data_IF_308126446075
#
_entry.id   IF_308126446075
#
_cell.length_a   1.000
_cell.length_b   1.000
_cell.length_c   1.000
_cell.angle_alpha   90.00
_cell.angle_beta   90.00
_cell.angle_gamma   90.00
#
_symmetry.space_group_name_H-M   'P 1'
#
loop_
_entity.id
_entity.type
_entity.pdbx_description
1 polymer ?
#
# COMPACT_ATOMS: atom_id res chain seq x y z
N UNK A 1 -24.01 -4.42 -19.96
CA UNK A 1 -22.96 -5.54 -19.65
C UNK A 1 -21.63 -4.23 -19.79
N UNK A 2 -20.80 -3.77 -18.60
CA UNK A 2 -19.62 -2.66 -18.86
C UNK A 2 -18.56 -4.11 -19.54
N UNK A 3 -18.11 -3.92 -21.04
CA UNK A 3 -16.85 -3.80 -21.48
C UNK A 3 -16.01 -3.09 -20.98
N UNK A 4 -14.91 -3.75 -19.93
CA UNK A 4 -14.03 -2.66 -19.61
C UNK A 4 -13.14 -2.55 -20.81
N UNK A 5 -13.34 -1.65 -20.96
CA UNK A 5 -11.90 -1.23 -21.87
C UNK A 5 -11.01 -0.05 -21.03
N UNK A 6 -10.37 -0.19 -20.06
CA UNK A 6 -9.70 0.15 -19.33
C UNK A 6 -8.26 -0.27 -19.06
N UNK A 7 -7.24 0.13 -19.24
CA UNK A 7 -5.85 -0.27 -18.70
C UNK A 7 -6.19 -0.08 -17.15
N UNK A 8 -5.49 -1.13 -16.21
CA UNK A 8 -4.97 -1.61 -15.18
C UNK A 8 -4.47 -0.19 -14.10
N UNK A 9 -3.92 0.47 -15.14
CA UNK A 9 -3.28 1.33 -14.84
C UNK A 9 -4.32 2.97 -14.42
N UNK A 10 -4.83 2.83 -15.13
CA UNK A 10 -6.01 3.63 -15.28
C UNK A 10 -7.24 3.64 -14.20
N UNK A 11 -7.17 2.57 -14.19
CA UNK A 11 -8.07 2.41 -12.66
C UNK A 11 -7.16 2.44 -11.21
N UNK A 12 -6.29 1.88 -11.10
CA UNK A 12 -5.29 2.43 -10.14
C UNK A 12 -5.37 4.13 -10.19
N UNK A 13 -5.19 4.94 -10.54
CA UNK A 13 -4.95 6.27 -10.54
C UNK A 13 -6.33 6.95 -10.49
N UNK A 14 -7.32 6.63 -11.29
CA UNK A 14 -8.63 7.53 -10.74
C UNK A 14 -9.56 6.73 -9.88
N UNK A 15 -9.50 5.82 -9.14
CA UNK A 15 -10.31 4.98 -8.12
C UNK A 15 -9.76 5.03 -6.59
N UNK A 16 -10.61 5.12 -6.10
CA UNK A 16 -10.14 5.40 -4.62
C UNK A 16 -10.28 3.87 -3.99
N UNK A 17 -10.92 2.76 -4.76
CA UNK A 17 -11.02 1.41 -4.02
C UNK A 17 -10.29 0.66 -4.82
N UNK A 18 -8.90 0.61 -4.66
CA UNK A 18 -7.77 -0.68 -5.40
C UNK A 18 -8.47 -2.18 -4.98
N UNK A 19 -8.91 -2.37 -3.83
CA UNK A 19 -9.45 -3.72 -3.30
C UNK A 19 -10.98 -4.13 -4.21
N UNK A 20 -11.49 -3.23 -4.61
CA UNK A 20 -12.43 -4.24 -5.72
C UNK A 20 -12.15 -4.41 -7.07
N UNK A 21 -11.46 -4.02 -7.17
CA UNK A 21 -10.00 -4.00 -8.33
C UNK A 21 -9.57 -5.61 -8.93
N UNK A 22 -9.21 -5.58 -7.53
CA UNK A 22 -8.25 -6.99 -7.53
C UNK A 22 -8.85 -7.75 -7.19
N UNK A 23 -9.95 -7.67 -6.46
CA UNK A 23 -11.21 -8.77 -6.17
C UNK A 23 -11.49 -9.57 -7.45
N UNK A 24 -12.17 -8.19 -8.65
CA UNK A 24 -12.79 -8.64 -9.79
C UNK A 24 -11.70 -9.06 -10.72
N UNK A 25 -10.57 -8.52 -10.80
CA UNK A 25 -9.26 -9.32 -11.55
C UNK A 25 -9.01 -10.59 -11.05
N UNK A 26 -8.71 -10.98 -9.68
CA UNK A 26 -8.52 -12.08 -9.67
C UNK A 26 -10.27 -13.01 -9.66
N UNK A 27 -11.28 -12.87 -9.80
CA UNK A 27 -12.72 -13.54 -10.22
C UNK A 27 -12.44 -13.97 -11.51
N UNK A 28 -11.95 -13.21 -12.29
CA UNK A 28 -11.84 -13.29 -13.76
C UNK A 28 -10.22 -14.47 -14.20
N UNK A 29 -9.61 -14.24 -13.58
CA UNK A 29 -8.68 -15.16 -13.49
C UNK A 29 -8.65 -16.45 -13.04
N UNK A 30 -9.71 -16.78 -12.18
CA UNK A 30 -10.00 -18.13 -11.58
C UNK A 30 -10.92 -18.61 -13.17
N UNK A 31 -11.57 -17.66 -13.58
CA UNK A 31 -12.84 -18.22 -14.15
C UNK A 31 -12.24 -18.78 -15.96
N UNK A 32 -11.20 -17.42 -16.15
CA UNK A 32 -10.47 -17.64 -17.45
C UNK A 32 -9.39 -17.48 -17.34
N UNK A 33 -8.15 -17.99 -16.88
CA UNK A 33 -7.22 -18.04 -16.63
C UNK A 33 -6.12 -16.61 -16.69
N UNK A 34 -4.81 -16.78 -16.34
CA UNK A 34 -4.46 -15.53 -15.97
C UNK A 34 -4.15 -14.95 -16.97
N UNK A 35 -3.46 -15.62 -18.38
CA UNK A 35 -3.01 -15.14 -19.48
C UNK A 35 -4.66 -14.15 -20.64
N UNK A 36 -5.47 -14.57 -20.33
CA UNK A 36 -6.77 -13.93 -21.15
C UNK A 36 -7.00 -12.52 -20.07
N UNK A 37 -7.21 -12.89 -18.77
CA UNK A 37 -7.09 -11.74 -18.25
C UNK A 37 -6.20 -10.40 -18.13
N UNK A 38 -5.28 -11.17 -18.03
CA UNK A 38 -3.73 -9.93 -18.56
C UNK A 38 -4.09 -8.98 -19.68
N UNK A 39 -4.40 -9.68 -20.78
CA UNK A 39 -5.44 -9.18 -22.17
C UNK A 39 -6.48 -8.10 -22.06
N UNK A 40 -7.93 -8.86 -21.20
CA UNK A 40 -8.61 -7.94 -20.88
C UNK A 40 -8.36 -6.90 -20.35
N UNK A 41 -7.67 -6.91 -18.81
CA UNK A 41 -7.36 -5.57 -18.09
C UNK A 41 -6.28 -4.85 -18.80
N UNK A 42 -5.43 -4.84 -19.76
CA UNK A 42 -4.62 -4.45 -20.38
C UNK A 42 -3.65 -4.05 -19.61
N UNK A 43 -2.69 -5.42 -18.70
CA UNK A 43 -2.36 -5.49 -17.21
C UNK A 43 -1.02 -6.49 -17.99
N UNK A 44 0.05 -6.85 -17.11
CA UNK A 44 1.01 -7.53 -17.10
C UNK A 44 1.14 -9.03 -16.31
N UNK A 45 0.71 -10.28 -17.09
CA UNK A 45 0.71 -11.82 -16.48
C UNK A 45 0.96 -11.74 -15.07
N UNK A 46 2.47 -11.22 -14.83
CA UNK A 46 3.24 -10.97 -13.93
C UNK A 46 1.73 -10.23 -12.31
N UNK A 47 1.50 -8.81 -12.71
CA UNK A 47 0.11 -8.19 -11.74
C UNK A 47 -0.46 -9.30 -11.45
N UNK A 48 -1.32 -10.03 -12.64
CA UNK A 48 -2.58 -11.05 -12.58
C UNK A 48 -1.75 -12.24 -11.65
N UNK A 49 -0.69 -13.18 -11.91
CA UNK A 49 -0.42 -13.91 -10.76
C UNK A 49 0.05 -13.65 -10.02
N UNK A 50 0.32 -12.37 -8.89
CA UNK A 50 0.76 -11.84 -7.73
C UNK A 50 -0.43 -11.81 -6.97
N UNK A 51 -1.70 -11.44 -7.77
CA UNK A 51 -3.01 -11.42 -7.24
C UNK A 51 -3.59 -12.41 -6.76
N UNK A 52 -3.26 -13.40 -7.71
CA UNK A 52 -3.81 -14.69 -7.61
C UNK A 52 -3.56 -15.70 -6.64
N UNK A 53 -1.82 -15.03 -6.52
CA UNK A 53 -1.15 -16.11 -5.30
C UNK A 53 -1.44 -15.82 -4.17
N UNK A 54 -1.97 -14.22 -3.80
CA UNK A 54 -2.32 -13.69 -2.71
C UNK A 54 -3.58 -14.31 -2.47
N UNK A 55 -4.46 -14.33 -2.91
CA UNK A 55 -5.98 -14.73 -3.31
C UNK A 55 -6.23 -16.12 -2.76
N UNK A 56 -5.15 -17.24 -2.93
CA UNK A 56 -4.96 -18.13 -2.78
C UNK A 56 -4.41 -18.62 -1.51
N UNK A 57 -3.62 -17.72 -0.93
CA UNK A 57 -2.83 -17.84 0.15
C UNK A 57 -4.00 -16.96 1.48
N UNK A 58 -4.36 -16.54 1.30
CA UNK A 58 -5.21 -15.49 2.11
C UNK A 58 -6.30 -14.87 1.73
N UNK A 59 -7.25 -15.37 1.22
CA UNK A 59 -8.65 -15.01 0.40
C UNK A 59 -8.76 -13.51 0.24
N UNK A 60 -10.12 -13.23 0.54
CA UNK A 60 -9.95 -11.30 0.29
C UNK A 60 -8.67 -10.76 1.33
N UNK A 61 -8.54 -11.04 2.38
CA UNK A 61 -7.46 -10.56 2.96
C UNK A 61 -6.03 -10.44 2.35
N UNK A 62 -5.68 -11.20 1.43
CA UNK A 62 -4.83 -11.32 0.44
C UNK A 62 -4.82 -10.12 -0.29
N UNK A 63 -5.79 -9.41 -0.78
CA UNK A 63 -5.73 -8.52 -2.07
C UNK A 63 -5.93 -7.03 -0.99
N UNK A 64 -5.57 -6.85 0.61
CA UNK A 64 -5.67 -5.35 0.78
C UNK A 64 -3.66 -4.93 0.40
N UNK A 65 -3.41 -3.55 0.44
CA UNK A 65 -2.57 -3.37 0.12
C UNK A 65 -1.67 -3.81 1.70
N UNK A 66 -0.32 -3.71 1.13
CA UNK A 66 0.62 -4.39 1.88
C UNK A 66 1.56 -3.23 2.28
N UNK A 67 2.41 -2.85 3.13
CA UNK A 67 2.89 -1.57 3.09
C UNK A 67 4.56 -2.28 2.76
N UNK A 68 5.04 -0.72 1.93
CA UNK A 68 6.62 -1.55 0.95
C UNK A 68 7.76 -1.12 1.68
N UNK A 69 6.57 -0.80 3.22
CA UNK A 69 8.60 -0.68 3.69
C UNK A 69 9.43 -1.64 3.82
N UNK A 70 10.51 -1.25 4.18
CA UNK A 70 11.35 -2.06 4.44
C UNK A 70 11.15 -2.75 5.90
N UNK A 71 11.46 -4.16 6.05
CA UNK A 71 11.29 -4.66 7.54
C UNK A 71 12.85 -4.38 8.26
N UNK A 72 13.60 -4.07 7.45
CA UNK A 72 15.08 -4.17 8.38
C UNK A 72 15.63 -2.67 7.30
N UNK A 73 15.96 -2.23 7.96
CA UNK A 73 17.36 -1.01 7.23
C UNK A 73 18.34 -1.24 8.31
N UNK A 74 19.75 -1.37 8.02
CA UNK A 74 20.18 -1.36 8.45
C UNK A 74 21.36 0.10 8.97
N UNK A 75 20.32 1.13 8.32
CA UNK A 75 20.46 2.35 9.27
C UNK A 75 19.65 3.09 9.33
N UNK A 76 18.35 2.21 10.21
CA UNK A 76 17.43 2.05 11.31
C UNK A 76 18.10 2.68 12.26
N UNK A 77 17.24 4.10 12.99
CA UNK A 77 17.42 4.81 14.12
C UNK A 77 17.45 3.86 15.15
N UNK A 78 18.17 3.21 16.19
CA UNK A 78 18.01 2.51 17.31
C UNK A 78 17.10 2.19 18.19
N UNK A 79 16.31 1.04 18.57
CA UNK A 79 14.59 0.96 18.82
C UNK A 79 14.92 1.93 20.50
N UNK A 80 15.82 1.98 20.76
CA UNK A 80 15.30 3.41 22.24
C UNK A 80 15.53 4.52 21.87
N UNK A 81 16.71 4.97 20.72
CA UNK A 81 16.49 6.51 20.47
C UNK A 81 14.88 6.79 19.67
N UNK A 82 14.61 5.78 18.80
CA UNK A 82 13.10 6.30 18.72
C UNK A 82 11.67 6.01 19.59
N UNK A 83 12.32 5.22 20.70
CA UNK A 83 11.64 5.30 21.88
C UNK A 83 11.71 6.94 22.22
N UNK A 84 12.67 7.26 22.81
CA UNK A 84 12.83 8.28 23.54
C UNK A 84 12.69 9.96 22.72
N UNK A 85 12.30 9.76 21.39
CA UNK A 85 12.02 10.78 20.16
C UNK A 85 10.49 10.66 20.46
N UNK A 86 9.61 9.82 19.98
CA UNK A 86 8.24 9.36 20.53
C UNK A 86 7.67 9.99 21.83
N UNK A 87 8.18 9.48 22.97
CA UNK A 87 8.22 10.18 24.34
C UNK A 87 8.13 11.32 24.90
N UNK A 88 9.45 12.02 24.04
CA UNK A 88 9.89 13.53 23.96
C UNK A 88 8.93 14.18 23.15
N UNK A 89 8.14 13.66 21.87
CA UNK A 89 7.39 14.49 20.63
C UNK A 89 6.11 14.61 21.33
N UNK A 90 5.68 13.05 22.51
CA UNK A 90 3.92 13.12 23.33
C UNK A 90 4.19 14.41 24.19
N UNK A 91 5.63 14.86 25.08
CA UNK A 91 5.32 15.07 25.69
C UNK A 91 5.31 16.72 25.72
N UNK A 92 5.96 17.04 24.46
CA UNK A 92 6.18 18.49 23.68
C UNK A 92 4.62 19.01 22.81
N UNK A 93 3.92 17.95 22.70
CA UNK A 93 2.63 17.92 22.34
C UNK A 93 1.84 18.17 23.53
N UNK A 94 1.48 17.60 24.32
CA UNK A 94 1.15 17.84 25.50
C UNK A 94 1.37 19.35 26.05
N UNK A 95 2.37 19.87 25.95
CA UNK A 95 2.66 21.12 26.24
C UNK A 95 2.62 22.36 25.42
N UNK A 96 1.59 21.81 24.31
CA UNK A 96 1.64 22.72 23.54
C UNK A 96 2.50 23.01 22.53
N UNK A 97 3.61 22.70 22.64
CA UNK A 97 4.73 23.16 21.41
C UNK A 97 5.03 22.28 20.29
N UNK A 98 4.77 22.89 19.21
CA UNK A 98 5.08 22.02 18.02
C UNK A 98 6.18 22.46 17.51
N UNK A 99 6.70 21.33 16.77
CA UNK A 99 8.50 21.02 16.31
C UNK A 99 8.72 22.05 16.05
N UNK A 100 7.60 23.25 15.34
CA UNK A 100 7.94 24.65 14.35
C UNK A 100 8.37 25.76 15.80
N UNK A 101 7.83 25.31 16.51
CA UNK A 101 8.42 26.52 17.79
C UNK A 101 9.57 25.83 18.46
N UNK A 102 10.28 24.91 18.30
CA UNK A 102 11.05 24.49 18.93
C UNK A 102 12.49 24.90 18.14
N UNK A 103 12.17 24.52 16.79
CA UNK A 103 13.22 25.13 15.48
C UNK A 103 13.48 26.83 15.91
N UNK A 104 12.64 27.07 16.26
CA UNK A 104 12.65 28.62 16.49
C UNK A 104 13.80 29.09 17.47
N UNK A 105 13.53 28.36 18.84
CA UNK A 105 14.53 28.34 20.05
C UNK A 105 15.69 27.67 19.65
N UNK A 106 16.10 26.81 18.86
CA UNK A 106 17.28 26.48 18.85
C UNK A 106 18.26 26.82 17.83
N UNK A 107 17.74 27.51 16.89
CA UNK A 107 18.63 28.67 15.84
C UNK A 107 18.57 29.89 16.11
N UNK A 108 18.31 30.32 17.14
CA UNK A 108 18.64 31.69 17.88
C UNK A 108 19.69 32.00 18.67
#
# INVERSE_FOLDING_TARGET
MIELEYKYYEFIKKWEDRYELRLKLVQDALAHGTKPTARKYGTTVKTVRKWVKRYEADKKAGLEERSRKPQRSPQATKPWVRFKLIQEAQHLREKGKSAVRLRRQVSG
#
